data_IF_301648568166
#
_entry.id   IF_301648568166
#
_cell.length_a   1.000
_cell.length_b   1.000
_cell.length_c   1.000
_cell.angle_alpha   90.00
_cell.angle_beta   90.00
_cell.angle_gamma   90.00
#
_symmetry.space_group_name_H-M   'P 1'
#
loop_
_entity.id
_entity.type
_entity.pdbx_description
1 polymer ?
#
# COMPACT_ATOMS: atom_id res chain seq x y z
N UNK A 1 -27.34 9.59 -9.56
CA UNK A 1 -26.73 8.77 -10.65
C UNK A 1 -26.09 9.81 -12.07
N UNK A 2 -25.38 9.20 -13.15
CA UNK A 2 -24.76 10.27 -14.30
C UNK A 2 -26.06 10.93 -14.85
N UNK A 3 -27.02 10.30 -14.52
CA UNK A 3 -28.38 11.44 -15.11
C UNK A 3 -28.87 12.22 -14.43
N UNK A 4 -28.62 12.33 -13.10
CA UNK A 4 -29.24 13.00 -12.42
C UNK A 4 -28.43 14.26 -12.49
N UNK A 5 -27.07 14.29 -12.89
CA UNK A 5 -25.83 15.35 -12.91
C UNK A 5 -26.29 16.20 -14.34
N UNK A 6 -26.32 15.36 -15.16
CA UNK A 6 -26.69 15.78 -16.55
C UNK A 6 -28.06 16.79 -16.65
N UNK A 7 -29.48 16.14 -15.70
CA UNK A 7 -30.96 16.73 -15.68
C UNK A 7 -30.31 18.32 -14.68
N UNK A 8 -29.28 18.32 -13.98
CA UNK A 8 -28.68 19.94 -12.79
C UNK A 8 -28.17 20.86 -13.80
N UNK A 9 -27.71 20.25 -15.26
CA UNK A 9 -27.04 21.34 -16.16
C UNK A 9 -25.56 21.24 -15.91
N UNK A 10 -24.68 19.97 -15.42
CA UNK A 10 -23.82 20.02 -15.04
C UNK A 10 -23.16 19.48 -16.43
N UNK A 11 -22.16 20.25 -17.01
CA UNK A 11 -21.39 20.00 -18.00
C UNK A 11 -21.26 18.50 -18.42
N UNK A 12 -21.57 18.70 -19.75
CA UNK A 12 -20.67 16.88 -20.18
C UNK A 12 -19.93 16.77 -19.90
N UNK A 13 -19.16 15.21 -19.59
CA UNK A 13 -18.02 14.73 -19.39
C UNK A 13 -16.93 15.33 -20.26
N UNK A 14 -15.34 15.81 -20.21
CA UNK A 14 -14.80 16.47 -21.30
C UNK A 14 -13.96 15.16 -21.78
N UNK A 15 -14.08 15.19 -23.07
CA UNK A 15 -13.29 14.70 -24.08
C UNK A 15 -12.18 13.90 -23.49
N UNK A 16 -11.20 15.30 -22.76
CA UNK A 16 -9.45 14.83 -22.13
C UNK A 16 -9.98 15.51 -20.50
N UNK A 17 -9.22 14.27 -20.26
CA UNK A 17 -8.97 14.96 -18.61
C UNK A 17 -8.44 15.76 -18.61
N UNK A 18 -8.64 17.05 -17.24
CA UNK A 18 -7.78 18.08 -16.98
C UNK A 18 -6.56 17.16 -16.11
N UNK A 19 -5.54 18.43 -15.68
CA UNK A 19 -4.47 17.34 -15.23
C UNK A 19 -4.44 17.14 -13.77
N UNK A 20 -5.34 17.63 -13.06
CA UNK A 20 -6.16 16.99 -11.77
C UNK A 20 -6.50 15.73 -11.23
N UNK A 21 -7.60 15.69 -12.56
CA UNK A 21 -8.15 14.23 -13.06
C UNK A 21 -7.44 13.45 -13.98
N UNK A 22 -6.96 13.68 -14.36
CA UNK A 22 -5.71 12.72 -15.22
C UNK A 22 -4.53 12.20 -13.94
N UNK A 23 -4.13 12.94 -13.36
CA UNK A 23 -3.34 12.45 -11.99
C UNK A 23 -3.92 11.74 -11.00
N UNK A 24 -5.29 11.58 -10.55
CA UNK A 24 -6.29 11.03 -9.77
C UNK A 24 -6.12 9.65 -10.73
N UNK A 25 -6.71 9.51 -11.76
CA UNK A 25 -6.27 8.29 -12.71
C UNK A 25 -5.14 7.83 -12.36
N UNK A 26 -4.14 8.35 -12.80
CA UNK A 26 -2.58 7.72 -12.92
C UNK A 26 -2.44 6.65 -11.39
N UNK A 27 -3.00 7.81 -10.31
CA UNK A 27 -2.55 7.62 -9.26
C UNK A 27 -3.24 6.35 -8.63
N UNK A 28 -4.59 6.13 -9.30
CA UNK A 28 -5.29 5.51 -8.98
C UNK A 28 -4.60 3.88 -9.60
N UNK A 29 -4.11 3.72 -10.76
CA UNK A 29 -3.77 2.98 -12.04
C UNK A 29 -2.58 2.52 -11.04
N UNK A 30 -1.49 2.95 -10.50
CA UNK A 30 -0.34 2.48 -9.89
C UNK A 30 -0.62 2.14 -8.58
N UNK A 31 -1.73 2.64 -8.17
CA UNK A 31 -2.11 2.15 -6.74
C UNK A 31 -2.47 0.30 -7.09
N UNK A 32 -3.61 0.32 -8.02
CA UNK A 32 -4.04 -0.86 -8.84
C UNK A 32 -3.03 -1.80 -9.17
N UNK A 33 -2.13 -1.55 -9.65
CA UNK A 33 -0.90 -2.17 -10.29
C UNK A 33 -0.01 -2.86 -9.16
N UNK A 34 0.75 -1.87 -8.43
CA UNK A 34 1.40 -2.65 -7.00
C UNK A 34 0.48 -3.77 -6.30
N UNK A 35 -1.27 -3.29 -5.99
CA UNK A 35 -1.53 -4.65 -5.47
C UNK A 35 -1.63 -5.59 -5.89
N UNK A 36 -1.85 -5.78 -7.73
CA UNK A 36 -1.99 -6.66 -8.44
C UNK A 36 -0.56 -7.40 -8.09
N UNK A 37 0.23 -6.61 -8.57
CA UNK A 37 2.14 -6.94 -8.09
C UNK A 37 2.10 -7.93 -6.75
N UNK A 38 1.71 -7.59 -5.16
CA UNK A 38 1.80 -7.68 -4.60
C UNK A 38 1.02 -9.34 -4.40
N UNK A 39 -0.08 -9.26 -4.52
CA UNK A 39 -1.01 -10.40 -4.58
C UNK A 39 -0.42 -11.57 -5.45
N UNK A 40 -0.37 -11.06 -6.54
CA UNK A 40 0.49 -12.23 -7.50
C UNK A 40 1.60 -12.91 -6.43
N UNK A 41 2.76 -12.36 -6.34
CA UNK A 41 3.59 -12.45 -5.29
C UNK A 41 3.30 -13.32 -3.92
N UNK A 42 2.21 -13.01 -3.40
CA UNK A 42 1.68 -14.01 -2.18
C UNK A 42 0.80 -15.23 -3.30
N UNK A 43 0.33 -14.90 -4.10
CA UNK A 43 -0.52 -16.47 -4.77
C UNK A 43 0.49 -17.18 -5.36
N UNK A 44 1.75 -17.00 -6.16
CA UNK A 44 2.87 -17.85 -6.74
C UNK A 44 3.92 -17.73 -6.72
N UNK A 45 4.21 -19.05 -5.44
CA UNK A 45 5.81 -19.15 -5.22
C UNK A 45 6.89 -18.96 -5.80
N UNK A 46 6.63 -18.76 -7.29
CA UNK A 46 8.10 -18.88 -8.38
C UNK A 46 8.30 -17.13 -8.46
N UNK A 47 7.26 -16.31 -8.26
CA UNK A 47 7.24 -15.05 -8.51
C UNK A 47 7.87 -14.23 -6.94
N UNK A 48 7.39 -14.81 -5.92
CA UNK A 48 7.52 -14.82 -4.35
C UNK A 48 9.19 -14.65 -4.01
N UNK A 49 9.59 -16.34 -5.03
CA UNK A 49 11.11 -16.77 -5.09
C UNK A 49 11.66 -15.50 -5.56
N UNK A 50 11.43 -14.81 -7.05
CA UNK A 50 11.97 -13.74 -7.57
C UNK A 50 12.23 -12.54 -6.62
N UNK A 51 11.20 -12.18 -5.62
CA UNK A 51 10.89 -11.47 -4.68
C UNK A 51 12.29 -11.45 -3.43
N UNK A 52 12.55 -12.76 -3.29
CA UNK A 52 13.35 -13.16 -2.56
C UNK A 52 14.40 -13.17 -2.47
N UNK A 53 15.06 -13.50 -4.17
CA UNK A 53 15.86 -13.32 -4.33
C UNK A 53 16.72 -11.87 -4.45
N UNK A 54 15.64 -10.99 -4.95
CA UNK A 54 15.98 -9.47 -4.72
C UNK A 54 16.18 -8.63 -3.57
N UNK A 55 15.86 -9.44 -2.29
CA UNK A 55 16.11 -9.35 -1.26
C UNK A 55 14.54 -7.70 -0.83
N UNK A 56 13.40 -8.49 -1.36
CA UNK A 56 12.24 -7.91 -1.34
C UNK A 56 11.33 -8.71 -0.20
N UNK A 57 11.92 -9.86 -0.21
CA UNK A 57 11.08 -10.70 0.43
C UNK A 57 11.72 -11.77 1.30
N UNK A 58 11.44 -12.37 2.37
CA UNK A 58 12.23 -13.72 2.97
C UNK A 58 11.53 -14.80 3.82
N UNK A 59 11.99 -15.95 3.57
CA UNK A 59 11.45 -16.81 4.47
C UNK A 59 12.24 -16.70 5.69
N UNK A 60 11.41 -16.58 6.90
CA UNK A 60 12.25 -16.11 8.02
C UNK A 60 11.66 -17.52 9.26
N UNK A 61 12.31 -18.41 9.68
CA UNK A 61 12.15 -19.01 10.72
C UNK A 61 12.15 -18.34 12.88
N UNK A 62 10.76 -18.37 13.13
CA UNK A 62 10.44 -17.70 14.46
C UNK A 62 11.15 -18.70 15.21
N UNK A 63 12.59 -18.03 15.91
CA UNK A 63 13.27 -18.63 16.65
C UNK A 63 12.78 -18.68 18.44
N UNK A 64 12.40 -17.27 18.63
CA UNK A 64 12.22 -16.84 20.05
C UNK A 64 10.80 -15.83 19.98
N UNK A 65 9.53 -15.45 20.84
CA UNK A 65 9.18 -14.40 20.78
C UNK A 65 8.77 -14.13 22.31
N UNK A 66 9.62 -12.80 22.18
CA UNK A 66 9.30 -11.62 23.76
C UNK A 66 8.35 -11.13 23.60
N UNK A 67 7.42 -11.61 24.72
CA UNK A 67 6.28 -9.87 24.88
C UNK A 67 6.45 -8.58 24.85
N UNK A 68 6.62 -7.59 24.45
CA UNK A 68 7.35 -6.17 25.16
C UNK A 68 6.46 -5.36 24.73
N UNK A 69 6.02 -4.34 25.47
CA UNK A 69 4.77 -3.26 25.03
C UNK A 69 5.14 -1.89 25.54
N UNK A 70 4.22 -1.18 24.77
CA UNK A 70 4.65 0.37 24.73
C UNK A 70 4.62 0.88 26.18
N UNK A 71 5.30 1.95 26.54
CA UNK A 71 5.13 2.93 27.74
C UNK A 71 3.97 3.36 27.45
N UNK A 72 3.54 4.30 28.19
CA UNK A 72 2.35 4.76 28.71
C UNK A 72 1.15 4.55 29.92
N UNK A 73 0.55 4.94 29.66
CA UNK A 73 -1.08 4.79 30.60
C UNK A 73 -2.24 4.01 30.09
N UNK A 74 -1.62 3.42 28.50
CA UNK A 74 -2.50 2.14 28.28
C UNK A 74 -1.73 1.80 27.38
N UNK A 75 -0.51 0.14 28.21
CA UNK A 75 0.42 0.07 27.40
C UNK A 75 -0.44 -0.91 26.31
N UNK A 76 0.37 -1.17 25.18
CA UNK A 76 0.05 -1.86 23.88
C UNK A 76 0.73 -2.91 23.88
N UNK A 77 0.50 -4.49 23.30
CA UNK A 77 1.36 -5.09 22.50
C UNK A 77 2.71 -4.56 22.23
N UNK A 78 3.46 -5.13 22.00
CA UNK A 78 4.58 -5.07 21.26
C UNK A 78 6.02 -6.45 20.56
N UNK A 79 5.45 -7.76 20.72
CA UNK A 79 6.13 -8.55 20.50
C UNK A 79 7.42 -8.57 19.60
N UNK A 80 8.52 -9.03 20.14
CA UNK A 80 9.40 -8.89 19.85
C UNK A 80 9.64 -10.44 19.03
N UNK A 81 10.19 -10.47 17.87
CA UNK A 81 10.64 -11.72 17.15
C UNK A 81 11.81 -11.66 17.14
N UNK A 82 12.38 -12.97 17.09
CA UNK A 82 13.73 -13.09 16.42
C UNK A 82 13.84 -14.07 15.64
N UNK A 83 14.26 -13.65 14.14
CA UNK A 83 13.85 -14.70 13.12
C UNK A 83 15.16 -14.83 12.41
N UNK A 84 14.99 -16.25 12.23
CA UNK A 84 16.73 -16.52 11.10
C UNK A 84 16.01 -16.98 9.75
N UNK A 85 17.13 -16.29 8.78
CA UNK A 85 16.65 -16.61 7.37
C UNK A 85 18.05 -17.26 6.96
N UNK A 86 17.87 -17.58 5.87
CA UNK A 86 18.67 -17.78 5.24
C UNK A 86 18.94 -16.83 3.76
N UNK A 87 17.95 -16.48 3.50
CA UNK A 87 17.99 -14.86 2.65
C UNK A 87 18.49 -13.78 3.00
N UNK A 88 19.04 -13.24 2.09
CA UNK A 88 19.51 -11.58 1.96
C UNK A 88 18.71 -10.54 1.91
N UNK A 89 17.49 -10.33 3.13
CA UNK A 89 16.62 -9.01 2.70
C UNK A 89 17.26 -7.87 2.66
N UNK A 90 16.79 -6.69 2.00
CA UNK A 90 17.24 -5.06 1.62
C UNK A 90 16.58 -4.30 2.79
N UNK A 91 17.26 -4.56 4.30
CA UNK A 91 16.54 -3.91 5.24
C UNK A 91 17.52 -2.75 5.87
N UNK A 92 16.64 -1.59 6.12
CA UNK A 92 17.33 -0.24 6.94
C UNK A 92 16.50 -0.32 8.35
N UNK A 93 17.38 0.23 9.15
CA UNK A 93 16.88 0.66 10.52
C UNK A 93 15.29 0.97 10.05
N UNK A 94 14.49 0.34 11.39
CA UNK A 94 13.00 0.88 11.15
C UNK A 94 12.04 0.82 9.68
N UNK A 95 12.48 -0.58 8.72
CA UNK A 95 12.06 -0.80 7.57
C UNK A 95 11.21 -1.86 7.97
N UNK A 96 9.69 -1.23 7.38
CA UNK A 96 8.21 -1.68 7.72
C UNK A 96 8.37 -3.48 7.12
N UNK A 97 7.93 -4.55 7.54
CA UNK A 97 8.20 -5.71 7.12
C UNK A 97 6.55 -6.49 7.53
N UNK A 98 5.86 -6.87 6.45
CA UNK A 98 4.36 -7.27 6.61
C UNK A 98 4.56 -8.79 6.10
N UNK A 99 3.54 -9.55 6.91
CA UNK A 99 3.33 -10.86 6.42
C UNK A 99 1.83 -11.25 6.71
N UNK A 100 1.05 -11.91 6.27
CA UNK A 100 -0.30 -12.68 6.20
C UNK A 100 -0.88 -12.93 7.30
N UNK A 101 -1.90 -12.49 7.94
CA UNK A 101 -2.43 -12.89 8.58
C UNK A 101 -4.44 -12.88 8.59
N UNK A 102 -4.63 -14.06 8.37
CA UNK A 102 -6.12 -14.55 7.84
C UNK A 102 -6.38 -13.65 6.56
N UNK A 103 -5.48 -13.95 5.65
CA UNK A 103 -5.46 -13.23 4.17
C UNK A 103 -5.45 -11.68 4.31
N UNK A 104 -5.24 -10.56 5.21
CA UNK A 104 -4.47 -9.49 5.74
C UNK A 104 -2.97 -9.03 6.04
N UNK A 105 -2.53 -8.33 5.63
CA UNK A 105 -1.57 -7.68 6.09
C UNK A 105 -1.38 -7.51 7.44
N UNK A 106 -0.27 -8.12 8.14
CA UNK A 106 -0.17 -7.64 9.57
C UNK A 106 1.57 -6.70 9.10
N UNK A 107 1.56 -5.80 9.74
CA UNK A 107 2.86 -5.20 10.06
C UNK A 107 3.88 -5.73 11.16
N UNK A 108 5.28 -5.75 11.00
CA UNK A 108 6.48 -5.61 11.89
C UNK A 108 7.32 -4.28 11.42
N UNK A 109 8.41 -3.68 12.58
CA UNK A 109 9.43 -3.31 12.22
C UNK A 109 10.52 -4.13 12.28
N UNK A 110 11.22 -3.95 11.55
CA UNK A 110 13.14 -4.11 11.50
C UNK A 110 13.46 -3.33 12.97
N UNK A 111 13.92 -3.99 13.68
CA UNK A 111 14.62 -3.27 15.15
C UNK A 111 16.32 -3.37 15.08
N UNK A 112 16.83 -4.19 14.22
CA UNK A 112 17.93 -4.58 14.27
C UNK A 112 18.30 -6.14 14.30
N UNK A 113 19.54 -6.42 14.27
CA UNK A 113 20.01 -8.01 14.43
C UNK A 113 20.50 -8.26 15.93
N UNK A 114 20.40 -9.43 16.13
CA UNK A 114 21.14 -9.82 17.05
C UNK A 114 22.92 -10.05 16.93
N UNK A 115 23.85 -10.32 17.77
CA UNK A 115 24.96 -10.55 17.64
C UNK A 115 25.30 -11.86 16.72
N UNK A 116 24.47 -12.69 16.29
CA UNK A 116 24.42 -14.14 15.59
C UNK A 116 23.94 -13.94 14.11
N UNK A 117 23.50 -12.89 13.72
CA UNK A 117 23.07 -11.96 12.70
C UNK A 117 21.27 -12.86 12.07
N UNK A 118 20.55 -13.16 13.57
CA UNK A 118 18.70 -13.33 13.77
C UNK A 118 18.28 -11.47 13.68
N UNK A 119 17.09 -11.74 12.90
CA UNK A 119 16.69 -10.19 12.35
C UNK A 119 16.00 -10.24 13.90
N UNK A 120 15.74 -8.56 14.33
CA UNK A 120 15.28 -8.38 15.38
C UNK A 120 13.44 -7.37 14.71
N UNK A 121 12.75 -8.52 15.07
CA UNK A 121 11.44 -7.75 14.46
C UNK A 121 10.00 -7.49 15.21
N UNK A 122 9.52 -6.24 15.27
CA UNK A 122 8.73 -6.14 16.37
C UNK A 122 7.34 -6.03 15.79
N UNK A 123 6.54 -6.40 15.95
CA UNK A 123 4.93 -6.63 16.12
C UNK A 123 4.10 -5.68 16.33
N UNK A 124 3.31 -4.75 15.09
CA UNK A 124 2.89 -3.32 15.28
C UNK A 124 1.28 -3.86 15.52
N UNK A 125 0.62 -4.31 14.50
CA UNK A 125 -0.51 -4.37 14.42
C UNK A 125 -1.40 -5.92 14.43
N UNK A 126 -2.77 -5.59 14.35
CA UNK A 126 -3.30 -6.81 14.15
C UNK A 126 -3.32 -7.78 15.53
N UNK A 127 -2.63 -7.40 16.70
CA UNK A 127 -3.15 -8.40 17.61
C UNK A 127 -4.26 -7.93 18.57
N UNK A 128 -5.02 -7.73 18.19
CA UNK A 128 -6.96 -6.90 18.51
C UNK A 128 -6.87 -5.80 19.24
N UNK A 129 -7.44 -5.38 20.42
CA UNK A 129 -7.51 -3.87 20.83
C UNK A 129 -7.31 -4.28 22.27
N UNK A 130 -6.93 -5.28 22.45
CA UNK A 130 -7.02 -5.49 24.46
C UNK A 130 -5.25 -5.46 24.96
N UNK A 131 -4.96 -5.79 25.93
CA UNK A 131 -3.75 -5.26 26.24
C UNK A 131 -3.03 -7.11 26.21
N UNK A 132 -3.89 -8.04 25.98
CA UNK A 132 -3.34 -9.48 25.45
C UNK A 132 -3.54 -9.41 24.10
N UNK A 133 -2.64 -9.94 23.21
CA UNK A 133 -3.12 -10.27 21.98
C UNK A 133 -3.80 -11.29 21.51
N UNK A 134 -4.89 -10.92 20.70
CA UNK A 134 -5.55 -12.12 20.17
C UNK A 134 -5.27 -13.47 19.74
N UNK A 135 -5.66 -14.37 20.13
CA UNK A 135 -5.12 -16.16 19.97
C UNK A 135 -4.69 -16.03 18.19
N UNK A 136 -3.45 -16.58 18.02
CA UNK A 136 -3.11 -16.56 16.38
C UNK A 136 -2.25 -15.58 15.69
N UNK A 137 -2.64 -14.00 16.60
CA UNK A 137 -2.09 -12.98 16.00
C UNK A 137 -0.65 -12.34 16.00
N UNK A 138 0.29 -12.89 16.93
CA UNK A 138 1.60 -13.24 17.36
C UNK A 138 2.23 -14.79 16.58
N UNK A 139 3.56 -14.63 16.03
CA UNK A 139 3.86 -16.31 15.52
C UNK A 139 4.56 -16.96 17.15
N UNK A 140 4.02 -18.21 16.66
CA UNK A 140 4.67 -19.12 17.89
C UNK A 140 6.07 -19.32 17.31
N UNK A 141 7.24 -19.56 18.69
CA UNK A 141 8.36 -19.66 18.50
C UNK A 141 8.26 -21.24 17.44
N UNK A 142 9.07 -21.64 16.68
CA UNK A 142 9.39 -22.72 15.99
C UNK A 142 8.53 -22.83 14.28
N UNK A 143 7.26 -21.68 14.02
CA UNK A 143 7.04 -21.24 12.81
C UNK A 143 7.73 -20.96 11.86
N UNK A 144 7.42 -21.02 10.47
CA UNK A 144 8.57 -20.52 9.70
C UNK A 144 7.41 -19.93 8.46
N UNK A 145 7.37 -18.13 8.60
CA UNK A 145 6.70 -18.09 7.75
C UNK A 145 7.55 -16.83 6.78
N UNK A 146 6.56 -16.34 5.41
CA UNK A 146 7.33 -15.37 4.60
C UNK A 146 6.99 -14.42 4.71
N UNK A 147 7.93 -13.58 4.99
CA UNK A 147 7.93 -11.91 5.44
C UNK A 147 8.16 -11.06 4.00
N UNK A 148 7.69 -9.76 3.66
CA UNK A 148 7.49 -8.94 2.66
C UNK A 148 8.26 -7.45 3.09
N UNK A 149 8.58 -6.78 2.11
CA UNK A 149 9.28 -5.63 2.20
C UNK A 149 8.38 -4.81 1.28
N UNK A 150 7.52 -5.58 1.06
CA UNK A 150 6.50 -4.48 0.23
C UNK A 150 5.02 -4.65 0.50
N UNK A 151 4.33 -3.74 0.84
CA UNK A 151 2.96 -3.61 1.45
C UNK A 151 2.07 -4.41 0.47
N UNK A 152 1.08 -5.43 1.10
CA UNK A 152 0.31 -5.88 0.50
C UNK A 152 -1.01 -5.00 0.20
N UNK A 153 -1.09 -4.14 0.32
CA UNK A 153 -2.16 -2.62 0.22
C UNK A 153 -1.72 -1.41 0.38
N UNK A 154 -1.88 -0.58 -1.20
CA UNK A 154 -1.26 0.77 -1.22
C UNK A 154 -2.01 1.41 -0.62
N UNK A 155 -1.20 2.28 0.73
CA UNK A 155 -2.22 3.68 1.08
C UNK A 155 -1.65 4.75 0.07
N UNK A 156 -3.23 5.31 -0.07
CA UNK A 156 -3.50 6.77 -0.68
C UNK A 156 -2.03 7.45 -0.25
N UNK A 157 -1.56 8.27 -1.50
CA UNK A 157 -0.66 9.20 -1.69
C UNK A 157 -1.51 10.30 -1.00
N UNK A 158 -0.43 11.75 -1.03
CA UNK A 158 -0.93 12.87 -0.45
C UNK A 158 -1.86 13.27 -1.43
N UNK A 159 -3.02 14.29 -1.03
CA UNK A 159 -3.81 14.80 -1.87
C UNK A 159 -3.58 15.88 -3.37
N UNK A 160 -4.09 15.46 -3.99
CA UNK A 160 -4.00 16.67 -5.09
C UNK A 160 -4.28 17.68 -4.73
N UNK A 161 -3.82 19.33 -5.34
CA UNK A 161 -4.94 20.24 -5.35
C UNK A 161 -5.95 20.35 -5.83
N UNK A 162 -6.56 21.45 -5.78
CA UNK A 162 -7.99 21.87 -6.42
C UNK A 162 -7.51 22.19 -7.45
N UNK A 163 -8.24 22.27 -8.86
CA UNK A 163 -7.92 22.78 -9.75
C UNK A 163 -7.36 23.67 -10.27
N UNK A 164 -7.88 25.20 -9.43
CA UNK A 164 -7.40 26.44 -9.34
C UNK A 164 -6.57 26.38 -8.91
N UNK A 165 -5.57 25.66 -8.12
CA UNK A 165 -4.90 25.75 -7.54
C UNK A 165 -3.96 24.55 -8.00
N UNK A 166 -3.97 24.12 -9.55
CA UNK A 166 -3.31 23.55 -10.13
C UNK A 166 -1.71 24.54 -10.34
N UNK A 167 -0.48 24.30 -10.29
CA UNK A 167 0.43 25.24 -11.12
C UNK A 167 0.40 25.52 -12.47
N UNK A 168 1.14 26.54 -12.52
CA UNK A 168 0.82 26.99 -14.26
C UNK A 168 1.24 25.96 -15.14
N UNK A 169 1.95 25.32 -15.31
CA UNK A 169 2.65 24.52 -15.84
C UNK A 169 1.65 23.24 -16.18
N UNK A 170 0.74 23.34 -15.18
CA UNK A 170 0.06 21.92 -15.71
C UNK A 170 -1.66 22.45 -15.72
N UNK A 171 -1.95 23.69 -15.36
CA UNK A 171 -3.23 23.90 -15.04
C UNK A 171 -3.55 25.13 -16.54
N UNK A 172 -2.33 25.67 -17.33
CA UNK A 172 -2.59 26.52 -17.96
C UNK A 172 -2.47 28.01 -16.91
N UNK A 173 -2.40 28.99 -17.89
CA UNK A 173 -2.32 30.40 -17.44
C UNK A 173 -3.66 30.85 -16.26
N UNK A 174 -3.05 30.75 -15.13
CA UNK A 174 -4.13 31.65 -14.05
C UNK A 174 -5.17 32.49 -14.39
N UNK A 175 -6.57 32.19 -15.44
CA UNK A 175 -7.44 33.22 -16.12
C UNK A 175 -7.53 33.10 -17.03
N UNK A 176 -6.76 32.16 -17.67
CA UNK A 176 -7.52 31.48 -19.08
C UNK A 176 -9.06 30.62 -19.08
N UNK A 177 -9.74 30.79 -19.06
CA UNK A 177 -11.22 30.43 -19.68
C UNK A 177 -10.76 28.81 -20.12
N UNK A 178 -11.37 27.69 -19.72
CA UNK A 178 -11.05 26.38 -20.85
C UNK A 178 -11.76 27.25 -21.56
N UNK A 179 -10.94 26.68 -23.17
CA UNK A 179 -11.41 26.98 -23.98
C UNK A 179 -12.37 26.12 -24.48
N UNK A 180 -13.72 26.38 -24.34
CA UNK A 180 -14.57 25.89 -24.61
C UNK A 180 -14.79 24.82 -25.90
N UNK A 181 -14.12 23.71 -25.80
CA UNK A 181 -13.94 22.46 -27.39
C UNK A 181 -15.81 23.03 -27.92
N UNK A 182 -15.59 23.15 -29.07
CA UNK A 182 -16.77 23.12 -29.78
C UNK A 182 -16.82 21.26 -30.01
N UNK A 183 -18.30 21.73 -29.92
CA UNK A 183 -18.99 20.04 -29.88
C UNK A 183 -18.38 19.74 -31.37
N UNK A 184 -18.28 18.36 -31.28
CA UNK A 184 -17.91 17.54 -32.46
C UNK A 184 -19.04 17.38 -33.90
N UNK A 185 -18.80 18.06 -35.00
CA UNK A 185 -19.58 18.65 -35.94
C UNK A 185 -20.98 17.00 -35.99
N UNK A 186 -22.03 17.11 -36.37
CA UNK A 186 -23.01 16.14 -35.53
C UNK A 186 -22.36 15.38 -37.51
N UNK A 187 -22.19 13.96 -37.39
CA UNK A 187 -22.12 13.09 -38.32
C UNK A 187 -23.73 12.48 -38.88
N UNK A 188 -23.22 11.70 -40.29
CA UNK A 188 -24.09 11.12 -40.63
C UNK A 188 -24.84 10.17 -39.91
N UNK A 189 -23.78 9.64 -38.98
CA UNK A 189 -24.09 8.28 -38.38
C UNK A 189 -24.97 8.62 -36.88
N UNK A 190 -25.22 10.06 -36.60
CA UNK A 190 -25.74 10.24 -35.43
C UNK A 190 -27.40 10.63 -35.56
N UNK A 191 -28.03 10.42 -36.91
CA UNK A 191 -29.43 10.98 -37.07
C UNK A 191 -30.10 9.61 -38.00
N UNK A 192 -29.35 9.30 -37.87
CA UNK A 192 -29.89 7.08 -38.22
C UNK A 192 -30.27 6.33 -36.69
#
# INVERSE_FOLDING_TARGET
SHRDRLAAGEPPQPRRDDAVTAARKLAAREREQARLDAQEALDDPLVMAERRLAGEAFHGYVESVEMTYTEGRRPRPRPVLTVRTEDLPQLAERTPVFRVLEGKPQTADFTGRTADGALLLTVRDRMGRGAEPDAGSVPAAGETLCFTLFPHDQRPGPGLPDAEATPWTHGGPPGGAPVAETPDAVTEEDVL
#
